data_IF_593152809779
#
_entry.id   IF_593152809779
#
_cell.length_a   1.000
_cell.length_b   1.000
_cell.length_c   1.000
_cell.angle_alpha   90.00
_cell.angle_beta   90.00
_cell.angle_gamma   90.00
#
_symmetry.space_group_name_H-M   'P 1'
#
loop_
_entity.id
_entity.type
_entity.pdbx_description
1 polymer ?
#
# COMPACT_ATOMS: atom_id res chain seq x y z
N UNK A 1 -6.00 7.46 -7.69
CA UNK A 1 -4.50 6.51 -7.24
C UNK A 1 -3.49 7.25 -8.03
N UNK A 2 -3.40 6.81 -8.91
CA UNK A 2 -2.33 6.64 -10.23
C UNK A 2 -2.30 7.63 -10.74
N UNK A 3 -3.38 8.36 -11.19
CA UNK A 3 -3.32 10.18 -11.53
C UNK A 3 -2.19 11.10 -11.15
N UNK A 4 -2.36 11.34 -10.04
CA UNK A 4 -1.26 12.21 -8.98
C UNK A 4 0.35 11.68 -9.39
N UNK A 5 0.79 10.56 -9.00
CA UNK A 5 1.82 9.63 -9.51
C UNK A 5 2.24 10.27 -10.89
N UNK A 6 1.41 10.01 -12.13
CA UNK A 6 1.64 10.10 -13.46
C UNK A 6 2.00 11.53 -13.81
N UNK A 7 1.36 12.25 -12.95
CA UNK A 7 1.24 14.00 -13.28
C UNK A 7 2.83 14.29 -12.94
N UNK A 8 2.93 13.79 -11.73
CA UNK A 8 4.15 13.77 -10.90
C UNK A 8 5.44 13.68 -11.36
N UNK A 9 5.51 12.55 -12.57
CA UNK A 9 6.34 11.48 -13.33
C UNK A 9 7.20 10.70 -11.83
N UNK A 10 6.55 10.18 -10.89
CA UNK A 10 6.83 9.21 -9.74
C UNK A 10 7.29 7.90 -10.45
N UNK A 11 8.18 7.56 -10.02
CA UNK A 11 9.00 6.26 -9.97
C UNK A 11 8.46 5.33 -9.79
N UNK A 12 7.63 5.16 -8.32
CA UNK A 12 7.04 4.40 -7.92
C UNK A 12 6.16 5.08 -6.66
N UNK A 13 4.90 4.44 -6.19
CA UNK A 13 4.56 4.50 -5.10
C UNK A 13 4.23 3.69 -3.74
N UNK A 14 4.36 4.44 -2.66
CA UNK A 14 3.63 3.70 -1.54
C UNK A 14 2.60 3.86 -0.71
N UNK A 15 1.43 2.96 -0.59
CA UNK A 15 0.16 3.24 -0.40
C UNK A 15 0.52 3.07 1.63
N UNK A 16 -0.17 4.30 1.97
CA UNK A 16 -0.41 4.48 3.77
C UNK A 16 -1.22 4.54 4.32
N UNK A 17 -1.90 3.61 5.19
CA UNK A 17 -3.32 4.19 6.02
C UNK A 17 -3.23 3.86 7.57
N UNK A 18 -3.73 4.43 8.65
CA UNK A 18 -3.56 4.26 9.57
C UNK A 18 -4.75 3.06 10.00
N UNK A 19 -4.87 2.47 11.25
CA UNK A 19 -5.86 1.70 11.75
C UNK A 19 -5.70 2.09 13.21
N UNK A 20 -7.56 3.14 13.12
CA UNK A 20 -7.67 3.73 14.11
C UNK A 20 -7.95 3.06 15.78
N UNK A 21 -8.21 1.76 15.21
CA UNK A 21 -8.27 0.56 16.76
C UNK A 21 -7.09 0.53 17.22
N UNK A 22 -6.02 1.05 16.90
CA UNK A 22 -4.29 0.64 17.58
C UNK A 22 -3.66 -0.56 17.24
N UNK A 23 -4.53 -1.55 16.27
CA UNK A 23 -3.45 -2.84 15.90
C UNK A 23 -3.39 -2.62 14.55
N UNK A 24 -2.09 -2.43 13.88
CA UNK A 24 -2.17 -2.34 12.50
C UNK A 24 -1.93 -4.05 11.92
N UNK A 25 -1.89 -4.94 12.70
CA UNK A 25 -2.25 -6.29 12.10
C UNK A 25 -3.03 -7.33 12.99
N UNK A 26 -3.43 -8.30 12.23
CA UNK A 26 -3.24 -8.45 10.78
C UNK A 26 -3.99 -7.30 9.84
N UNK A 27 -3.45 -7.67 8.56
CA UNK A 27 -4.29 -6.26 7.44
C UNK A 27 -5.95 -6.76 7.02
N UNK A 28 -6.46 -6.00 7.44
CA UNK A 28 -8.04 -6.42 6.69
C UNK A 28 -7.87 -7.38 5.85
N UNK A 29 -9.25 -7.74 5.02
CA UNK A 29 -9.35 -8.59 4.03
C UNK A 29 -9.63 -7.44 2.61
N UNK A 30 -10.07 -6.03 3.44
CA UNK A 30 -10.20 -5.02 2.43
C UNK A 30 -8.56 -4.31 1.68
N UNK A 31 -7.90 -4.54 2.86
CA UNK A 31 -6.27 -4.06 2.88
C UNK A 31 -5.97 -4.84 1.74
N UNK A 32 -6.14 -6.45 2.02
CA UNK A 32 -5.16 -7.34 0.84
C UNK A 32 -6.30 -7.11 -0.43
N UNK A 33 -7.15 -7.12 -0.07
CA UNK A 33 -7.94 -6.92 -1.92
C UNK A 33 -7.35 -5.56 -2.81
N UNK A 34 -7.33 -3.75 -1.58
CA UNK A 34 -7.01 -3.12 -2.72
C UNK A 34 -5.60 -3.24 -2.55
N UNK A 35 -4.29 -4.12 -2.33
CA UNK A 35 -3.58 -3.61 -2.56
C UNK A 35 -2.83 -4.56 -3.81
N UNK A 36 -3.72 -5.89 -3.53
CA UNK A 36 -3.43 -6.32 -4.66
C UNK A 36 -4.18 -5.89 -6.08
N UNK A 37 -5.06 -5.35 -6.27
CA UNK A 37 -5.65 -4.45 -7.47
C UNK A 37 -4.79 -3.01 -7.44
N UNK A 38 -3.92 -2.51 -6.83
CA UNK A 38 -3.11 -1.81 -6.92
C UNK A 38 -2.11 -1.79 -7.22
N UNK A 39 -1.41 -3.11 -6.65
CA UNK A 39 -0.27 -3.57 -7.49
C UNK A 39 0.18 -4.11 -9.13
N UNK A 40 -0.99 -4.94 -9.37
CA UNK A 40 -1.63 -4.88 -10.43
C UNK A 40 -1.81 -3.92 -11.71
N UNK A 41 -2.44 -2.62 -10.84
CA UNK A 41 -2.88 -1.69 -11.76
C UNK A 41 -1.34 -0.40 -11.67
N UNK A 42 -0.65 -0.78 -10.85
CA UNK A 42 0.30 -0.17 -10.71
C UNK A 42 1.61 -0.83 -12.06
N UNK A 43 1.73 -1.99 -11.98
CA UNK A 43 2.42 -2.95 -13.35
C UNK A 43 1.89 -2.61 -14.50
N UNK A 44 0.72 -2.61 -14.96
CA UNK A 44 -0.06 -1.89 -16.00
C UNK A 44 0.38 -0.60 -16.91
N UNK A 45 0.56 0.88 -15.77
CA UNK A 45 1.04 1.93 -15.57
C UNK A 45 2.44 2.16 -15.30
N UNK A 46 2.60 1.70 -15.27
CA UNK A 46 4.23 1.54 -15.27
C UNK A 46 4.82 2.43 -13.84
N UNK A 47 4.32 2.28 -12.45
CA UNK A 47 3.85 2.99 -11.69
C UNK A 47 4.38 1.83 -10.65
N UNK A 48 5.46 1.25 -10.34
CA UNK A 48 5.49 0.35 -9.38
C UNK A 48 4.61 0.60 -7.73
N UNK A 49 3.62 -0.10 -6.88
CA UNK A 49 3.41 -0.28 -5.45
C UNK A 49 4.64 -1.09 -5.09
N UNK A 50 5.61 0.21 -4.44
CA UNK A 50 6.44 -0.67 -3.54
C UNK A 50 6.80 -1.09 -2.53
N UNK A 51 4.99 -0.66 -1.58
CA UNK A 51 4.76 -1.26 0.10
C UNK A 51 3.75 -0.82 0.06
N UNK A 52 3.17 -1.23 0.72
CA UNK A 52 1.18 -0.97 1.37
C UNK A 52 1.94 -0.72 3.03
N UNK A 53 1.65 0.37 3.47
CA UNK A 53 2.15 0.57 4.92
C UNK A 53 0.90 0.92 6.00
N UNK A 54 0.59 -0.35 6.69
CA UNK A 54 -0.79 0.13 8.09
C UNK A 54 -0.16 0.86 8.84
N UNK A 55 -0.72 1.61 9.34
CA UNK A 55 0.07 2.71 10.33
C UNK A 55 -0.65 2.74 11.82
N UNK A 56 -0.51 2.64 13.08
CA UNK A 56 -0.87 2.73 14.32
C UNK A 56 -0.40 3.43 15.07
N UNK A 57 -1.18 3.43 16.32
CA UNK A 57 -0.38 4.37 17.46
C UNK A 57 1.01 3.59 17.93
N UNK A 58 1.48 2.57 17.89
CA UNK A 58 2.33 1.43 19.07
C UNK A 58 2.86 0.64 17.79
N UNK A 59 2.89 1.04 16.75
CA UNK A 59 3.44 0.11 15.57
C UNK A 59 3.00 0.60 14.25
N UNK A 60 3.31 -0.45 12.80
CA UNK A 60 3.05 -0.50 11.71
C UNK A 60 3.19 -1.79 11.03
N UNK A 61 2.50 -2.21 10.14
CA UNK A 61 2.78 -3.12 9.34
C UNK A 61 2.93 -3.14 7.74
N UNK A 62 4.14 -3.64 6.97
CA UNK A 62 4.69 -3.46 5.80
C UNK A 62 4.13 -4.86 5.19
N UNK A 63 3.31 -4.52 4.13
CA UNK A 63 3.31 -5.41 3.30
C UNK A 63 4.32 -6.32 2.41
N UNK A 64 5.23 -5.33 2.45
CA UNK A 64 6.40 -5.95 1.43
C UNK A 64 7.46 -6.51 2.39
N UNK A 65 7.45 -5.97 3.93
CA UNK A 65 8.24 -6.68 4.97
C UNK A 65 8.00 -7.82 4.98
N UNK A 66 6.50 -8.42 5.25
CA UNK A 66 6.06 -9.82 5.69
C UNK A 66 5.68 -10.64 4.36
N UNK A 67 6.36 -9.62 3.25
CA UNK A 67 6.70 -11.11 1.66
C UNK A 67 5.23 -11.08 1.08
N UNK A 68 4.40 -10.24 1.36
CA UNK A 68 2.81 -10.69 1.18
C UNK A 68 2.40 -9.49 -0.24
N UNK A 69 3.58 -9.16 -0.56
CA UNK A 69 3.28 -7.81 -1.76
C UNK A 69 3.52 -8.65 -3.09
#
# INVERSE_FOLDING_TARGET
>A
MFKEAIVHSAYSVILAHNHPSGDPEPPSEDDMTITRRLKESGKILGVEVTDHIIISKDGFFSFKEKGIL
#
